data_IF_011475737504
#
_entry.id   IF_011475737504
#
_cell.length_a   1.000
_cell.length_b   1.000
_cell.length_c   1.000
_cell.angle_alpha   90.00
_cell.angle_beta   90.00
_cell.angle_gamma   90.00
#
_symmetry.space_group_name_H-M   'P 1'
#
loop_
_entity.id
_entity.type
_entity.pdbx_description
1 polymer ?
#
# COMPACT_ATOMS: atom_id res chain seq x y z
N UNK A 1 11.62 0.42 -31.53
CA UNK A 1 11.78 -0.18 -29.96
C UNK A 1 12.31 -1.39 -29.91
N UNK A 2 13.20 -1.91 -29.86
CA UNK A 2 13.56 -3.80 -29.70
C UNK A 2 12.59 -3.80 -28.23
N UNK A 3 11.40 -5.36 -28.44
CA UNK A 3 10.50 -5.43 -27.94
C UNK A 3 10.91 -5.94 -26.41
N UNK A 4 11.39 -4.70 -25.80
CA UNK A 4 12.44 -5.23 -24.36
C UNK A 4 11.64 -6.48 -23.04
N UNK A 5 11.88 -7.54 -22.47
CA UNK A 5 10.49 -7.76 -21.89
C UNK A 5 10.85 -7.21 -20.41
N UNK A 6 10.15 -7.17 -19.51
CA UNK A 6 9.75 -6.51 -17.76
C UNK A 6 9.48 -8.03 -17.41
N UNK A 7 10.48 -8.16 -16.58
CA UNK A 7 9.86 -9.40 -15.74
C UNK A 7 9.44 -8.80 -14.01
N UNK A 8 8.00 -9.11 -13.55
CA UNK A 8 7.15 -8.80 -12.67
C UNK A 8 7.42 -9.35 -11.15
N UNK A 9 7.81 -9.51 -10.29
CA UNK A 9 8.20 -11.04 -9.54
C UNK A 9 6.98 -10.43 -8.04
N UNK A 10 6.16 -11.51 -6.97
CA UNK A 10 5.72 -11.04 -6.11
C UNK A 10 5.58 -12.57 -6.00
N UNK A 11 4.58 -12.54 -4.71
CA UNK A 11 4.60 -13.70 -3.87
C UNK A 11 2.96 -14.20 -4.62
N UNK A 12 2.44 -14.17 -4.69
CA UNK A 12 1.08 -14.08 -4.96
C UNK A 12 0.18 -12.51 -6.08
N UNK A 13 -1.00 -12.61 -6.12
CA UNK A 13 -1.54 -11.49 -6.71
C UNK A 13 -2.85 -11.43 -6.21
N UNK A 14 -2.78 -11.43 -4.96
CA UNK A 14 -4.54 -12.01 -3.78
C UNK A 14 -4.26 -10.22 -3.46
N UNK A 15 -5.58 -10.10 -2.59
CA UNK A 15 -6.45 -9.24 -2.54
C UNK A 15 -5.49 -8.11 -1.30
N UNK A 16 -4.54 -7.61 -2.05
CA UNK A 16 -3.45 -6.63 -1.05
C UNK A 16 -3.13 -5.35 -2.21
N UNK A 17 -2.86 -4.51 -1.42
CA UNK A 17 -2.46 -3.22 -2.26
C UNK A 17 -1.21 -3.21 -3.01
N UNK A 18 -0.29 -3.73 -2.76
CA UNK A 18 1.21 -4.06 -3.19
C UNK A 18 0.62 -4.53 -4.79
N UNK A 19 -0.03 -5.87 -4.49
CA UNK A 19 -0.54 -6.62 -5.55
C UNK A 19 -1.07 -5.62 -6.45
N UNK A 20 -1.96 -4.86 -6.43
CA UNK A 20 -2.71 -4.26 -7.27
C UNK A 20 -1.91 -3.34 -8.18
N UNK A 21 -0.81 -2.54 -7.13
CA UNK A 21 0.01 -1.42 -7.84
C UNK A 21 0.58 -2.79 -8.81
N UNK A 22 1.24 -3.40 -8.67
CA UNK A 22 2.50 -4.20 -9.16
C UNK A 22 1.55 -4.77 -10.72
N UNK A 23 0.12 -4.80 -10.50
CA UNK A 23 -0.47 -5.23 -11.88
C UNK A 23 -1.05 -3.97 -12.70
N UNK A 24 -1.23 -2.96 -12.03
CA UNK A 24 -1.41 -1.47 -12.86
C UNK A 24 0.28 -0.90 -13.43
N UNK A 25 0.88 -1.38 -12.92
CA UNK A 25 2.42 -0.93 -13.37
C UNK A 25 2.59 -1.91 -14.72
N UNK A 26 2.24 -3.42 -14.60
CA UNK A 26 2.51 -4.17 -15.39
C UNK A 26 1.49 -4.12 -16.82
N UNK A 27 0.49 -3.90 -16.55
CA UNK A 27 -0.54 -2.84 -17.81
C UNK A 27 -0.38 -1.96 -18.34
N UNK A 28 0.29 -1.18 -17.55
CA UNK A 28 0.84 0.34 -18.07
C UNK A 28 2.26 0.28 -18.85
N UNK A 29 2.89 -0.87 -18.46
CA UNK A 29 4.12 -0.85 -19.35
C UNK A 29 4.09 -1.63 -20.26
N UNK A 30 3.07 -3.14 -20.28
CA UNK A 30 2.76 -3.52 -21.37
C UNK A 30 1.73 -2.47 -22.71
N UNK A 31 0.77 -1.58 -22.14
CA UNK A 31 0.89 -0.47 -22.77
C UNK A 31 1.68 0.21 -23.69
N UNK A 32 2.83 0.80 -23.64
CA UNK A 32 3.50 1.41 -23.56
C UNK A 32 5.11 -0.02 -24.93
N UNK A 33 4.46 -0.99 -25.06
CA UNK A 33 5.42 -1.52 -25.82
C UNK A 33 6.25 -2.53 -25.51
N UNK A 34 6.12 -2.61 -23.66
CA UNK A 34 6.91 -3.65 -23.14
C UNK A 34 6.81 -5.37 -23.15
N UNK A 35 7.07 -6.15 -23.24
CA UNK A 35 6.97 -8.14 -23.22
C UNK A 35 6.77 -7.80 -21.72
N UNK A 36 5.76 -7.17 -21.13
CA UNK A 36 5.52 -7.98 -19.44
C UNK A 36 5.24 -9.23 -18.80
N UNK A 37 5.94 -9.75 -18.31
CA UNK A 37 5.44 -11.09 -17.85
C UNK A 37 5.08 -10.90 -15.65
N UNK A 38 4.48 -11.22 -15.49
CA UNK A 38 3.78 -11.49 -13.87
C UNK A 38 4.58 -12.79 -13.23
N UNK A 39 5.19 -12.87 -12.71
CA UNK A 39 5.67 -14.30 -11.97
C UNK A 39 5.65 -14.39 -10.56
N UNK A 40 4.19 -15.52 -9.85
CA UNK A 40 4.32 -15.52 -8.66
C UNK A 40 4.73 -16.45 -8.21
N UNK A 41 5.65 -16.74 -6.69
CA UNK A 41 5.76 -18.02 -5.51
C UNK A 41 4.60 -18.97 -5.82
N UNK A 42 3.56 -18.54 -5.70
CA UNK A 42 1.93 -19.71 -5.50
C UNK A 42 0.75 -18.82 -6.05
N UNK A 43 -0.29 -19.64 -6.47
CA UNK A 43 -1.39 -19.38 -6.46
C UNK A 43 -2.40 -18.85 -5.67
N UNK A 44 -2.63 -18.25 -5.20
CA UNK A 44 -4.28 -18.49 -4.51
C UNK A 44 -5.25 -18.35 -4.93
N UNK A 45 -6.43 -18.65 -3.70
CA UNK A 45 -7.73 -18.85 -4.45
C UNK A 45 -8.47 -18.14 -5.15
N UNK A 46 -8.46 -16.43 -4.47
CA UNK A 46 -8.82 -15.26 -4.64
C UNK A 46 -7.73 -14.19 -5.20
N UNK A 47 -7.82 -13.99 -6.43
CA UNK A 47 -6.72 -13.38 -7.08
C UNK A 47 -7.40 -12.21 -8.28
N UNK A 48 -6.59 -11.14 -8.17
CA UNK A 48 -7.04 -10.40 -8.93
C UNK A 48 -6.73 -11.17 -10.06
N UNK A 49 -7.78 -10.51 -11.18
CA UNK A 49 -7.62 -10.39 -12.82
C UNK A 49 -6.23 -9.86 -13.11
N UNK A 50 -5.62 -10.76 -14.02
CA UNK A 50 -4.36 -10.09 -15.11
C UNK A 50 -4.92 -9.69 -16.02
N UNK A 51 -3.93 -8.16 -15.85
CA UNK A 51 -4.79 -7.58 -17.18
C UNK A 51 -4.12 -8.08 -18.33
N UNK A 52 -4.65 -7.96 -19.08
CA UNK A 52 -4.88 -7.71 -20.59
C UNK A 52 -3.01 -7.05 -21.30
N UNK A 53 -2.63 -8.03 -22.10
CA UNK A 53 -1.32 -8.13 -22.57
C UNK A 53 -0.28 -8.32 -21.66
N UNK A 54 -0.77 -8.52 -20.34
CA UNK A 54 0.63 -9.39 -19.41
C UNK A 54 0.31 -10.59 -19.37
N UNK A 55 1.38 -11.17 -19.99
CA UNK A 55 1.75 -12.57 -19.35
C UNK A 55 1.99 -13.14 -17.69
N UNK A 56 0.94 -14.30 -17.30
CA UNK A 56 1.67 -14.53 -15.76
C UNK A 56 2.11 -16.02 -16.10
N UNK A 57 2.91 -16.27 -15.26
CA UNK A 57 3.46 -17.63 -14.52
C UNK A 57 3.72 -17.50 -13.33
N UNK A 58 3.41 -18.91 -13.07
CA UNK A 58 4.00 -19.43 -11.32
C UNK A 58 4.77 -20.15 -11.04
N UNK A 59 5.75 -19.96 -10.31
CA UNK A 59 7.09 -20.75 -10.19
C UNK A 59 6.26 -21.68 -9.16
N UNK A 60 5.10 -22.01 -8.47
CA UNK A 60 4.75 -23.08 -7.65
C UNK A 60 5.01 -24.54 -8.26
N UNK A 61 4.86 -25.44 -6.52
CA UNK A 61 5.37 -26.49 -7.46
C UNK A 61 4.39 -27.64 -6.48
N UNK A 62 4.04 -28.44 -7.52
CA UNK A 62 2.81 -29.79 -6.96
C UNK A 62 3.28 -30.18 -5.79
N UNK A 63 4.51 -29.99 -4.96
CA UNK A 63 4.79 -30.57 -3.80
C UNK A 63 6.31 -29.63 -3.09
N UNK A 64 5.63 -29.05 -2.00
CA UNK A 64 6.53 -27.61 -1.88
C UNK A 64 7.37 -28.62 -0.69
N UNK A 65 8.21 -28.70 -0.32
CA UNK A 65 9.37 -28.93 0.95
C UNK A 65 8.91 -28.39 2.15
N UNK A 66 9.07 -29.60 3.22
CA UNK A 66 8.48 -28.67 4.40
C UNK A 66 9.45 -27.84 4.91
N UNK A 67 10.55 -27.79 4.56
CA UNK A 67 11.38 -26.85 4.81
C UNK A 67 11.67 -25.11 4.72
N UNK A 68 11.13 -24.13 5.21
CA UNK A 68 11.21 -22.68 4.70
C UNK A 68 12.37 -22.58 3.81
N UNK A 69 13.49 -22.88 4.11
CA UNK A 69 14.78 -23.07 3.32
C UNK A 69 14.92 -23.38 2.11
N UNK A 70 14.43 -24.91 2.18
CA UNK A 70 14.35 -25.41 1.08
C UNK A 70 13.38 -25.17 0.08
N UNK A 71 12.27 -24.93 0.28
CA UNK A 71 10.90 -23.71 -0.55
C UNK A 71 11.82 -22.70 -0.88
N UNK A 72 12.67 -21.79 -0.09
CA UNK A 72 13.27 -20.71 -0.93
C UNK A 72 14.40 -21.03 -1.61
N UNK A 73 14.88 -21.94 -1.46
CA UNK A 73 15.95 -22.34 -2.71
C UNK A 73 14.82 -22.86 -3.74
N UNK A 74 14.21 -23.57 -3.82
CA UNK A 74 13.48 -24.43 -4.59
C UNK A 74 12.92 -23.28 -5.65
N UNK A 75 12.25 -22.00 -5.15
CA UNK A 75 11.90 -20.43 -5.75
C UNK A 75 12.68 -20.09 -6.83
N UNK A 76 13.77 -19.66 -6.19
CA UNK A 76 15.22 -18.92 -5.99
C UNK A 76 15.20 -20.08 -7.59
N UNK A 77 15.72 -21.26 -7.32
CA UNK A 77 16.04 -21.64 -8.80
C UNK A 77 14.87 -21.71 -10.15
N UNK A 78 13.96 -21.76 -9.81
CA UNK A 78 12.65 -22.12 -10.75
C UNK A 78 12.51 -20.63 -11.18
N UNK A 79 12.71 -19.39 -10.51
CA UNK A 79 12.74 -17.74 -10.67
C UNK A 79 14.26 -17.99 -11.92
N UNK A 80 15.50 -17.93 -11.19
CA UNK A 80 16.45 -18.09 -11.83
C UNK A 80 16.47 -18.76 -13.68
N UNK A 81 15.84 -19.99 -13.89
CA UNK A 81 15.28 -20.90 -14.77
C UNK A 81 14.51 -19.55 -15.65
N UNK A 82 13.20 -18.89 -14.88
CA UNK A 82 12.35 -18.28 -16.20
C UNK A 82 13.39 -16.59 -16.70
N UNK A 83 14.11 -16.10 -16.03
CA UNK A 83 14.74 -14.87 -16.04
C UNK A 83 16.21 -15.53 -17.05
N UNK A 84 16.32 -16.71 -17.43
CA UNK A 84 17.37 -17.79 -18.23
C UNK A 84 16.49 -17.88 -19.50
N UNK A 85 15.54 -18.18 -19.32
CA UNK A 85 14.72 -18.26 -20.50
C UNK A 85 14.02 -16.94 -21.28
N UNK A 86 13.62 -16.06 -20.56
CA UNK A 86 12.79 -15.23 -21.31
C UNK A 86 13.75 -13.78 -21.17
N UNK A 87 14.76 -13.53 -20.68
CA UNK A 87 16.10 -12.69 -20.41
C UNK A 87 15.46 -11.43 -20.45
N UNK A 88 14.77 -10.97 -19.24
CA UNK A 88 14.13 -9.66 -19.20
C UNK A 88 15.26 -8.44 -19.21
N UNK A 89 14.64 -7.00 -19.56
CA UNK A 89 15.93 -6.11 -19.56
C UNK A 89 15.80 -5.70 -17.96
N UNK A 90 14.93 -5.84 -17.25
CA UNK A 90 14.84 -5.63 -15.83
C UNK A 90 13.74 -6.94 -15.35
N UNK A 91 14.17 -7.21 -13.95
CA UNK A 91 13.40 -8.12 -13.14
C UNK A 91 12.98 -6.96 -11.54
N UNK A 92 11.84 -6.73 -11.57
CA UNK A 92 11.24 -5.75 -10.62
C UNK A 92 10.32 -6.73 -9.28
N UNK A 93 10.87 -6.64 -8.33
CA UNK A 93 9.81 -7.40 -7.23
C UNK A 93 9.60 -6.69 -6.35
N UNK A 94 8.55 -6.59 -5.41
CA UNK A 94 7.78 -5.98 -4.39
C UNK A 94 8.03 -6.89 -3.19
N UNK A 95 8.17 -6.42 -2.41
CA UNK A 95 7.88 -7.13 -0.86
C UNK A 95 9.36 -7.90 -0.12
N UNK A 96 9.52 -7.93 0.39
CA UNK A 96 10.79 -8.61 1.48
C UNK A 96 11.25 -10.00 1.07
N UNK A 97 9.94 -10.63 0.89
CA UNK A 97 10.35 -12.00 0.47
C UNK A 97 10.44 -12.40 -0.89
N UNK A 98 9.90 -11.72 -1.82
CA UNK A 98 10.29 -11.71 -3.31
C UNK A 98 12.13 -10.92 -3.53
N UNK A 99 11.48 -9.74 -2.98
CA UNK A 99 13.00 -8.93 -2.97
C UNK A 99 14.18 -9.68 -2.92
N UNK A 100 14.22 -10.72 -1.81
CA UNK A 100 15.40 -10.82 -1.65
C UNK A 100 15.90 -12.15 -2.45
N UNK A 101 14.63 -13.23 -2.90
CA UNK A 101 14.79 -14.18 -3.83
C UNK A 101 15.41 -13.44 -5.41
N UNK A 102 14.79 -12.46 -5.79
CA UNK A 102 14.62 -11.31 -6.82
C UNK A 102 16.38 -11.57 -7.08
N UNK A 103 17.26 -10.68 -5.82
CA UNK A 103 18.41 -10.66 -5.91
C UNK A 103 19.50 -11.93 -6.34
N UNK A 104 18.90 -12.67 -5.19
CA UNK A 104 19.96 -14.00 -5.29
C UNK A 104 19.36 -14.86 -6.85
N UNK A 105 18.41 -14.77 -7.51
CA UNK A 105 18.24 -15.36 -8.75
C UNK A 105 19.03 -14.57 -9.66
N UNK A 106 18.76 -13.14 -9.73
CA UNK A 106 19.11 -12.79 -10.69
C UNK A 106 20.76 -12.52 -10.77
N UNK A 107 21.72 -12.67 -9.42
CA UNK A 107 23.13 -12.56 -9.48
C UNK A 107 23.77 -13.69 -10.20
N UNK A 108 24.28 -12.58 -11.21
CA UNK A 108 25.81 -13.05 -12.49
C UNK A 108 24.93 -13.33 -13.95
N UNK A 109 23.63 -12.90 -13.94
CA UNK A 109 22.71 -13.01 -15.06
C UNK A 109 22.65 -11.77 -15.60
N UNK A 110 22.20 -11.42 -17.04
CA UNK A 110 22.69 -10.05 -17.71
C UNK A 110 21.34 -9.58 -17.65
N UNK A 111 20.66 -9.38 -16.29
CA UNK A 111 19.46 -8.68 -15.80
C UNK A 111 19.47 -7.68 -15.30
N UNK A 112 19.08 -6.74 -14.93
CA UNK A 112 18.59 -5.60 -14.03
C UNK A 112 17.74 -5.97 -12.63
N UNK A 113 17.99 -5.59 -11.65
CA UNK A 113 17.02 -6.02 -10.86
C UNK A 113 16.88 -5.00 -9.73
N UNK A 114 15.42 -4.64 -9.88
CA UNK A 114 15.04 -3.58 -8.86
C UNK A 114 14.09 -4.09 -8.05
N UNK A 115 14.30 -4.01 -6.81
CA UNK A 115 13.32 -3.89 -5.61
C UNK A 115 12.18 -2.92 -5.32
N UNK A 116 11.52 -3.38 -4.44
CA UNK A 116 10.40 -2.19 -4.08
C UNK A 116 10.30 -2.30 -2.63
N UNK A 117 10.62 -1.81 -1.86
CA UNK A 117 10.08 -1.78 -0.49
C UNK A 117 8.54 -1.35 -0.25
N UNK A 118 7.76 -1.56 0.50
CA UNK A 118 6.43 -1.30 0.10
C UNK A 118 5.37 -1.60 1.40
N UNK A 119 6.51 -1.78 2.84
CA UNK A 119 5.75 -1.22 4.16
C UNK A 119 7.10 -1.14 4.80
N UNK A 120 6.77 -1.37 6.59
CA UNK A 120 7.75 -0.52 7.12
C UNK A 120 9.14 -1.35 7.39
N UNK A 121 10.14 -1.35 7.12
CA UNK A 121 11.44 -1.94 7.26
C UNK A 121 11.93 -2.16 8.42
N UNK A 122 11.49 -1.81 9.59
CA UNK A 122 11.76 -2.21 10.70
C UNK A 122 10.95 -3.44 11.10
N UNK A 123 9.51 -3.36 10.29
CA UNK A 123 8.41 -4.36 10.42
C UNK A 123 9.21 -5.40 9.79
N UNK A 124 9.77 -5.07 8.49
CA UNK A 124 9.86 -6.31 7.74
C UNK A 124 11.41 -7.27 7.73
N UNK A 125 12.24 -5.67 7.67
CA UNK A 125 13.92 -6.90 8.23
C UNK A 125 14.38 -6.11 9.38
N UNK A 126 13.83 -5.78 10.51
CA UNK A 126 14.52 -5.75 11.58
C UNK A 126 15.02 -7.14 12.34
N UNK A 127 14.27 -8.08 12.53
CA UNK A 127 14.84 -9.16 12.89
C UNK A 127 16.22 -9.77 12.09
N UNK A 128 16.90 -10.42 13.11
CA UNK A 128 18.74 -10.72 12.88
C UNK A 128 18.81 -10.84 10.90
N UNK A 129 17.66 -11.95 10.61
CA UNK A 129 18.67 -12.31 8.89
C UNK A 129 17.41 -11.39 8.30
N UNK A 130 16.46 -10.65 8.70
CA UNK A 130 16.11 -9.36 7.92
C UNK A 130 17.00 -8.29 8.00
N UNK A 131 17.65 -7.86 9.00
CA UNK A 131 19.08 -6.66 8.92
C UNK A 131 20.56 -7.38 8.10
N UNK A 132 20.36 -8.89 8.12
CA UNK A 132 21.62 -9.01 7.28
C UNK A 132 20.99 -9.15 5.46
N UNK A 133 19.81 -9.27 5.47
CA UNK A 133 19.54 -8.76 3.69
C UNK A 133 18.86 -7.83 3.55
N UNK A 134 18.35 -6.39 4.35
CA UNK A 134 18.34 -5.57 4.10
C UNK A 134 19.43 -4.67 3.96
N UNK A 135 20.65 -4.93 4.98
CA UNK A 135 21.86 -4.20 4.99
C UNK A 135 23.14 -4.75 3.83
N UNK A 136 22.85 -6.39 3.62
CA UNK A 136 23.95 -6.39 2.74
C UNK A 136 23.83 -7.55 1.56
N UNK A 137 22.42 -7.96 1.18
CA UNK A 137 21.63 -8.91 0.31
C UNK A 137 20.81 -7.54 -0.55
N UNK A 138 20.00 -6.57 -0.23
CA UNK A 138 19.23 -5.51 -1.42
C UNK A 138 20.29 -4.89 -1.61
N UNK A 139 21.20 -4.45 -0.97
CA UNK A 139 22.26 -3.34 -1.78
C UNK A 139 22.86 -3.84 -3.19
N UNK A 140 22.76 -5.20 -3.11
CA UNK A 140 23.49 -5.89 -4.72
C UNK A 140 22.63 -5.63 -5.41
N UNK A 141 20.97 -5.21 -5.69
CA UNK A 141 20.32 -4.95 -6.12
C UNK A 141 20.57 -3.31 -7.41
N UNK A 142 20.21 -3.56 -8.32
CA UNK A 142 20.92 -2.34 -9.56
C UNK A 142 19.91 -1.51 -9.10
N UNK A 143 18.59 -1.08 -8.34
CA UNK A 143 18.21 -0.17 -8.28
C UNK A 143 16.97 -0.49 -7.12
N UNK A 144 16.19 0.29 -6.28
CA UNK A 144 15.41 0.36 -5.19
C UNK A 144 14.46 1.08 -5.18
N UNK A 145 13.25 0.91 -4.93
CA UNK A 145 11.84 1.87 -5.16
C UNK A 145 11.50 1.93 -3.67
N UNK A 146 11.57 2.90 -3.07
CA UNK A 146 11.07 3.08 -1.59
C UNK A 146 9.57 4.14 -1.61
N UNK A 147 8.74 3.92 -1.03
CA UNK A 147 7.77 4.82 -1.20
C UNK A 147 7.89 5.93 -0.06
N UNK A 148 8.38 6.24 0.79
CA UNK A 148 8.87 7.45 1.94
C UNK A 148 10.65 7.80 2.28
N UNK A 149 10.82 8.45 2.44
CA UNK A 149 12.38 9.11 2.75
C UNK A 149 12.52 8.44 4.26
N UNK A 150 11.69 8.14 4.84
CA UNK A 150 12.03 7.09 6.38
C UNK A 150 12.22 5.83 6.29
N UNK A 151 11.49 5.25 4.96
CA UNK A 151 11.67 3.87 4.64
C UNK A 151 13.74 3.71 3.93
N UNK A 152 13.51 4.89 3.09
CA UNK A 152 15.10 5.22 2.12
C UNK A 152 15.81 4.94 3.78
N UNK A 153 16.05 5.43 4.49
CA UNK A 153 17.01 6.26 5.60
C UNK A 153 17.28 4.90 6.18
N UNK A 154 16.39 3.89 6.53
CA UNK A 154 16.89 2.81 7.04
C UNK A 154 17.84 2.07 6.67
N UNK A 155 17.72 1.78 5.24
CA UNK A 155 18.92 1.32 4.29
C UNK A 155 20.06 1.69 4.06
N UNK A 156 21.37 1.04 3.76
CA UNK A 156 22.79 1.62 3.72
C UNK A 156 22.64 2.44 2.82
N UNK A 157 23.60 3.82 2.54
CA UNK A 157 23.87 4.71 2.06
C UNK A 157 24.03 4.05 -0.23
N UNK A 158 24.67 3.15 0.24
CA UNK A 158 24.94 2.19 -0.94
C UNK A 158 23.85 1.60 -1.95
N UNK A 159 22.60 1.39 -1.18
CA UNK A 159 20.90 1.20 -2.22
C UNK A 159 20.69 2.73 -1.75
N UNK A 160 20.52 3.62 -1.09
CA UNK A 160 19.93 4.67 -1.14
C UNK A 160 20.51 5.72 -2.48
N UNK A 161 21.90 6.00 -2.82
CA UNK A 161 22.39 5.91 -3.84
C UNK A 161 21.66 5.74 -5.20
N UNK A 162 21.45 4.19 -4.95
CA UNK A 162 20.34 4.13 -6.59
C UNK A 162 19.27 3.47 -6.47
N UNK A 163 18.52 4.26 -5.61
CA UNK A 163 16.90 4.19 -5.17
C UNK A 163 15.99 5.35 -5.53
N UNK A 164 14.78 5.15 -5.81
CA UNK A 164 14.25 6.61 -6.19
C UNK A 164 12.60 6.51 -4.85
N UNK A 165 12.31 7.46 -4.60
CA UNK A 165 10.96 7.20 -3.56
C UNK A 165 9.83 7.70 -4.78
N UNK A 166 9.21 6.46 -4.80
CA UNK A 166 8.04 6.90 -5.55
C UNK A 166 7.00 6.03 -4.90
N UNK A 167 5.78 7.29 -4.89
CA UNK A 167 4.45 6.88 -4.50
C UNK A 167 3.69 5.67 -4.75
N UNK A 168 2.65 5.24 -4.12
CA UNK A 168 1.23 4.64 -4.78
C UNK A 168 0.57 5.07 -5.79
N UNK A 169 0.36 5.41 -6.77
CA UNK A 169 -0.84 5.70 -7.55
C UNK A 169 -2.24 5.45 -7.34
N UNK A 170 -3.31 5.99 -7.55
CA UNK A 170 -4.59 6.15 -6.77
C UNK A 170 -5.75 5.81 -8.15
N UNK A 171 -6.25 4.94 -8.42
CA UNK A 171 -7.26 4.83 -9.46
C UNK A 171 -8.26 6.27 -9.95
N UNK A 172 -8.47 6.36 -11.24
CA UNK A 172 -8.26 7.36 -11.62
C UNK A 172 -10.25 7.68 -11.30
N UNK A 173 -10.90 6.57 -10.69
CA UNK A 173 -12.47 6.66 -9.90
C UNK A 173 -12.02 7.50 -8.63
N UNK A 174 -11.70 7.58 -8.00
CA UNK A 174 -11.24 8.01 -6.89
C UNK A 174 -11.28 9.59 -6.94
N UNK A 175 -10.29 10.07 -7.97
CA UNK A 175 -10.63 11.86 -8.78
C UNK A 175 -12.27 12.15 -9.39
N UNK A 176 -13.01 11.02 -9.62
CA UNK A 176 -14.03 11.46 -10.31
C UNK A 176 -15.52 11.50 -8.95
N UNK A 177 -15.05 10.89 -7.60
CA UNK A 177 -15.80 11.40 -6.31
C UNK A 177 -16.82 12.20 -6.31
N UNK A 178 -17.95 12.79 -6.50
CA UNK A 178 -18.89 13.83 -6.04
C UNK A 178 -19.21 13.57 -4.75
N UNK A 179 -19.75 14.56 -3.86
CA UNK A 179 -20.02 14.75 -2.65
C UNK A 179 -21.62 14.07 -3.07
N UNK A 180 -22.06 13.47 -1.86
CA UNK A 180 -23.07 12.74 -1.93
C UNK A 180 -24.32 13.44 -0.97
N UNK A 181 -23.87 14.62 -0.77
CA UNK A 181 -25.03 15.65 0.09
C UNK A 181 -24.56 15.62 1.43
N UNK A 182 -26.04 15.95 2.83
CA UNK A 182 -26.20 16.82 3.56
C UNK A 182 -25.53 15.55 4.31
N UNK A 183 -25.67 14.72 4.68
CA UNK A 183 -25.95 13.11 5.54
C UNK A 183 -24.38 12.57 5.06
N UNK A 184 -23.85 12.89 6.13
CA UNK A 184 -22.54 12.36 5.91
C UNK A 184 -22.01 11.28 7.16
N UNK A 185 -21.24 10.66 7.35
CA UNK A 185 -20.48 9.62 8.32
C UNK A 185 -18.89 9.47 8.55
N UNK A 186 -18.55 9.38 9.62
CA UNK A 186 -17.10 8.97 10.20
C UNK A 186 -16.57 7.60 9.17
N UNK A 187 -14.95 7.61 8.62
CA UNK A 187 -15.43 6.36 8.13
C UNK A 187 -13.35 5.72 8.04
N UNK A 188 -13.28 4.79 8.05
CA UNK A 188 -12.20 3.81 7.68
C UNK A 188 -12.11 2.71 6.94
N UNK A 189 -11.14 2.35 6.12
CA UNK A 189 -11.46 1.26 5.12
C UNK A 189 -9.99 0.59 5.17
N UNK A 190 -9.69 -0.58 5.61
CA UNK A 190 -8.26 -1.46 5.65
C UNK A 190 -9.17 -2.88 6.41
N UNK A 191 -8.16 -3.79 5.79
CA UNK A 191 -8.33 -4.89 6.85
C UNK A 191 -8.23 -4.95 8.30
N UNK A 192 -9.39 -6.16 8.64
CA UNK A 192 -9.19 -5.95 10.22
C UNK A 192 -7.89 -6.87 10.88
N UNK A 193 -6.97 -6.23 11.06
CA UNK A 193 -5.97 -6.57 11.43
C UNK A 193 -5.52 -5.83 12.91
N UNK A 194 -4.41 -6.07 14.00
CA UNK A 194 -4.01 -5.75 14.34
C UNK A 194 -2.87 -4.17 14.39
N UNK A 195 -2.79 -4.36 13.06
CA UNK A 195 -2.15 -3.25 12.14
C UNK A 195 -2.40 -1.92 12.19
N UNK A 196 -3.76 -2.11 11.87
CA UNK A 196 -4.61 -0.98 10.90
C UNK A 196 -5.51 -0.45 12.32
N UNK A 197 -5.49 -0.89 14.13
CA UNK A 197 -5.90 -0.48 14.62
C UNK A 197 -7.63 -0.22 15.18
N UNK A 198 -8.29 -0.64 14.32
CA UNK A 198 -9.82 -0.30 14.56
C UNK A 198 -9.94 0.03 15.75
N UNK A 199 -9.60 -0.72 17.09
CA UNK A 199 -9.77 -0.68 18.07
C UNK A 199 -9.91 0.72 18.93
N UNK A 200 -8.55 1.18 18.48
CA UNK A 200 -8.10 2.91 19.06
C UNK A 200 -9.24 3.53 17.88
N UNK A 201 -9.70 3.81 17.07
CA UNK A 201 -11.21 4.35 16.58
C UNK A 201 -12.31 4.15 16.97
N UNK A 202 -12.57 2.91 17.46
CA UNK A 202 -13.61 2.88 17.98
C UNK A 202 -13.48 3.63 18.89
N UNK A 203 -12.82 3.30 19.93
CA UNK A 203 -13.13 3.73 21.23
C UNK A 203 -12.73 5.28 21.46
N UNK A 204 -12.08 6.05 19.80
CA UNK A 204 -11.73 7.38 20.03
C UNK A 204 -13.59 8.11 19.84
N UNK A 205 -13.97 6.93 18.37
CA UNK A 205 -15.05 7.56 17.98
C UNK A 205 -16.46 7.63 19.38
N UNK A 206 -16.59 6.67 20.08
CA UNK A 206 -17.11 6.40 21.40
C UNK A 206 -17.05 7.55 22.47
N UNK A 207 -16.11 7.94 22.53
CA UNK A 207 -15.73 8.88 23.66
C UNK A 207 -16.25 10.56 22.95
N UNK A 208 -16.84 10.76 22.11
CA UNK A 208 -17.32 12.09 20.86
C UNK A 208 -18.67 11.56 20.70
N UNK A 209 -19.39 10.27 20.44
CA UNK A 209 -20.21 10.11 20.49
C UNK A 209 -21.45 10.67 20.17
N UNK A 210 -21.82 11.08 21.86
CA UNK A 210 -22.96 12.17 22.21
C UNK A 210 -22.75 13.54 21.98
N UNK A 211 -21.39 13.83 20.75
CA UNK A 211 -21.44 15.41 20.87
C UNK A 211 -21.68 15.68 19.60
N UNK A 212 -21.98 14.50 18.51
CA UNK A 212 -21.76 14.51 17.21
C UNK A 212 -23.14 13.88 16.54
N UNK A 213 -23.23 13.80 15.80
CA UNK A 213 -24.69 13.22 14.58
C UNK A 213 -24.50 11.92 13.89
N UNK A 214 -23.02 11.97 13.26
CA UNK A 214 -22.43 11.10 12.64
C UNK A 214 -22.62 9.58 12.97
N UNK A 215 -22.26 9.32 12.35
CA UNK A 215 -22.26 7.36 12.53
C UNK A 215 -20.69 7.13 11.99
N UNK A 216 -20.06 5.87 12.65
CA UNK A 216 -18.83 5.62 12.24
C UNK A 216 -19.30 4.34 11.24
N UNK A 217 -18.48 4.41 10.19
CA UNK A 217 -18.54 3.34 9.14
C UNK A 217 -16.99 2.34 8.92
N UNK A 218 -16.82 1.38 9.39
CA UNK A 218 -15.65 0.43 8.97
C UNK A 218 -15.62 -0.48 8.01
N UNK A 219 -15.37 -0.01 6.93
CA UNK A 219 -15.32 -0.96 5.80
C UNK A 219 -13.69 -1.62 5.81
N UNK A 220 -14.14 -3.59 5.57
CA UNK A 220 -12.99 -3.91 5.03
C UNK A 220 -13.23 -5.65 6.10
N UNK A 221 -12.33 -6.62 5.80
CA UNK A 221 -12.37 -8.14 6.56
C UNK A 221 -11.13 -8.16 7.09
N UNK A 222 -11.00 -9.23 8.17
CA UNK A 222 -10.01 -9.49 8.73
C UNK A 222 -10.18 -10.66 10.12
N UNK A 223 -9.64 -11.39 10.77
CA UNK A 223 -9.34 -11.92 11.84
C UNK A 223 -10.12 -11.02 12.95
N UNK A 224 -9.78 -9.73 13.00
CA UNK A 224 -10.60 -8.95 14.37
C UNK A 224 -11.57 -8.72 14.52
N UNK A 225 -12.85 -8.42 13.03
CA UNK A 225 -14.01 -9.04 12.62
C UNK A 225 -14.88 -9.42 14.53
N UNK A 226 -14.37 -10.57 15.00
CA UNK A 226 -15.41 -10.80 16.32
C UNK A 226 -15.07 -9.75 17.91
N UNK A 227 -13.27 -9.35 17.91
CA UNK A 227 -13.21 -8.79 18.47
C UNK A 227 -13.66 -7.14 18.70
N UNK A 228 -13.91 -7.02 17.11
CA UNK A 228 -13.97 -5.08 17.07
C UNK A 228 -15.62 -5.16 17.22
N UNK A 229 -16.72 -6.24 16.60
CA UNK A 229 -18.16 -6.40 17.03
C UNK A 229 -18.29 -6.21 18.81
N UNK A 230 -17.68 -7.37 19.00
CA UNK A 230 -17.76 -7.60 20.84
C UNK A 230 -17.40 -6.38 21.63
N UNK A 231 -16.34 -5.07 20.98
CA UNK A 231 -16.03 -4.04 22.04
C UNK A 231 -17.47 -3.07 21.44
N UNK A 232 -17.74 -3.19 19.95
CA UNK A 232 -18.75 -2.32 19.42
C UNK A 232 -19.93 -2.66 20.29
N UNK A 233 -20.55 -3.59 20.58
CA UNK A 233 -21.43 -3.98 22.00
C UNK A 233 -21.12 -3.46 23.29
N UNK A 234 -19.54 -3.58 23.81
CA UNK A 234 -19.38 -3.60 25.40
C UNK A 234 -19.55 -2.02 25.69
N UNK A 235 -19.29 -1.27 24.47
CA UNK A 235 -19.75 0.32 24.68
C UNK A 235 -20.68 0.73 24.20
N UNK A 236 -21.45 -0.15 24.17
CA UNK A 236 -23.17 0.19 23.65
C UNK A 236 -23.04 0.92 22.46
N UNK A 237 -22.28 1.06 21.60
CA UNK A 237 -22.38 1.56 20.15
C UNK A 237 -23.17 0.97 19.14
N UNK A 238 -23.86 0.09 19.12
CA UNK A 238 -24.49 -1.18 18.18
C UNK A 238 -25.07 -0.05 16.99
N UNK A 239 -25.85 0.60 17.65
CA UNK A 239 -26.62 1.94 17.04
C UNK A 239 -25.48 2.99 15.80
N UNK A 240 -24.16 3.01 16.27
CA UNK A 240 -23.21 4.09 15.77
C UNK A 240 -22.77 3.88 15.03
N UNK A 241 -22.08 2.48 15.21
CA UNK A 241 -20.69 2.11 14.84
C UNK A 241 -21.00 0.82 14.09
N UNK A 242 -20.76 0.80 12.69
CA UNK A 242 -20.94 -0.48 11.96
C UNK A 242 -19.99 -1.05 11.10
N UNK A 243 -19.89 -2.46 10.84
CA UNK A 243 -18.72 -3.10 10.55
C UNK A 243 -19.21 -3.77 9.03
N UNK A 244 -18.70 -2.76 8.19
CA UNK A 244 -19.46 -2.51 6.40
C UNK A 244 -19.32 -4.09 5.67
N UNK A 245 -18.19 -4.57 6.06
CA UNK A 245 -17.00 -5.70 5.39
C UNK A 245 -16.57 -5.30 4.30
N UNK A 246 -15.75 -6.02 3.22
CA UNK A 246 -15.42 -5.17 2.02
C UNK A 246 -16.82 -4.78 1.61
N UNK A 247 -15.95 -3.93 0.39
CA UNK A 247 -16.76 -3.06 -0.95
C UNK A 247 -16.32 -3.28 -1.87
N UNK A 248 -16.83 -3.54 -3.22
CA UNK A 248 -16.33 -3.57 -4.11
C UNK A 248 -16.50 -2.03 -5.39
N UNK A 249 -17.00 -0.82 -4.38
CA UNK A 249 -17.80 0.14 -4.85
C UNK A 249 -17.34 1.40 -3.63
N UNK A 250 -15.73 1.28 -3.41
CA UNK A 250 -15.35 2.59 -2.45
C UNK A 250 -15.64 4.07 -2.94
N UNK A 251 -15.01 3.84 -3.76
CA UNK A 251 -15.62 5.74 -4.13
C UNK A 251 -17.08 5.99 -4.38
N UNK A 252 -18.05 4.91 -4.24
CA UNK A 252 -19.32 5.19 -3.69
C UNK A 252 -19.14 5.11 -1.90
N UNK A 253 -18.72 4.84 -1.78
CA UNK A 253 -18.40 4.88 -0.27
C UNK A 253 -17.79 6.07 0.46
N UNK A 254 -16.45 6.13 -0.60
CA UNK A 254 -16.25 8.01 0.02
C UNK A 254 -17.16 9.23 -0.63
N UNK A 255 -17.50 8.99 -1.19
CA UNK A 255 -18.90 9.44 -1.68
C UNK A 255 -20.01 10.42 -0.21
N UNK A 256 -20.11 9.90 0.45
CA UNK A 256 -20.89 10.14 2.01
C UNK A 256 -20.24 9.95 3.18
N UNK A 257 -18.61 10.25 2.63
CA UNK A 257 -18.13 9.94 3.75
C UNK A 257 -17.43 11.59 4.32
N UNK A 258 -17.73 12.22 5.20
CA UNK A 258 -16.94 13.64 5.74
C UNK A 258 -15.81 13.51 5.87
N UNK A 259 -15.42 12.51 7.31
CA UNK A 259 -14.24 12.43 7.95
C UNK A 259 -13.55 10.89 7.33
N UNK A 260 -12.50 10.69 6.66
CA UNK A 260 -11.80 9.36 6.86
C UNK A 260 -10.71 9.49 7.71
N UNK A 261 -10.79 8.27 8.51
CA UNK A 261 -9.87 8.29 9.25
C UNK A 261 -8.86 6.88 9.63
N UNK A 262 -7.80 7.15 9.37
CA UNK A 262 -6.58 6.23 9.14
C UNK A 262 -6.02 6.19 10.97
N UNK A 263 -6.30 4.82 11.70
CA UNK A 263 -5.83 4.75 13.06
C UNK A 263 -4.59 4.15 13.20
N UNK A 264 -3.73 3.67 11.76
CA UNK A 264 -3.06 2.25 12.22
C UNK A 264 -1.81 2.82 13.06
N UNK A 265 -1.14 1.15 13.63
CA UNK A 265 0.00 1.47 14.04
C UNK A 265 1.11 1.76 13.36
N UNK A 266 1.15 1.06 12.06
CA UNK A 266 2.18 1.27 11.21
C UNK A 266 1.81 1.21 9.59
N UNK A 267 2.43 1.57 9.26
CA UNK A 267 1.95 1.71 7.39
C UNK A 267 3.35 2.01 6.30
N UNK A 268 3.49 1.12 5.42
CA UNK A 268 4.45 1.56 4.30
C UNK A 268 3.43 3.07 3.66
N UNK A 269 2.90 3.05 2.53
CA UNK A 269 2.52 3.99 2.27
C UNK A 269 0.69 3.51 2.07
N UNK A 270 -0.23 4.23 2.89
CA UNK A 270 -1.54 3.80 3.08
C UNK A 270 -2.19 4.04 1.44
N UNK A 271 -3.00 3.17 1.18
CA UNK A 271 -3.95 3.40 -0.41
C UNK A 271 -5.08 4.02 0.08
N UNK A 272 -5.74 3.24 1.19
CA UNK A 272 -7.17 4.02 1.80
C UNK A 272 -7.21 5.26 2.46
N UNK A 273 -5.75 6.07 2.59
CA UNK A 273 -5.63 7.84 2.85
C UNK A 273 -5.41 8.16 1.74
N UNK A 274 -4.54 7.21 0.43
CA UNK A 274 -4.27 8.17 -0.68
C UNK A 274 -5.34 8.34 -1.31
N UNK A 275 -6.36 7.22 -1.41
CA UNK A 275 -8.09 7.40 -1.97
C UNK A 275 -9.12 8.74 -1.75
N UNK A 276 -8.81 8.14 -0.25
CA UNK A 276 -9.37 9.45 0.51
C UNK A 276 -9.57 10.82 0.37
N UNK A 277 -7.99 10.83 0.18
CA UNK A 277 -7.64 12.86 -0.23
C UNK A 277 -7.93 12.58 -1.82
N UNK A 278 -8.17 11.74 -2.44
CA UNK A 278 -8.01 11.68 -4.09
C UNK A 278 -9.45 11.95 -4.60
N UNK A 279 -10.61 11.46 -3.16
CA UNK A 279 -11.88 12.20 -3.38
C UNK A 279 -12.15 13.20 -2.56
N UNK A 280 -11.29 13.77 -2.30
CA UNK A 280 -11.52 14.94 -1.95
C UNK A 280 -12.12 14.87 -0.17
N UNK A 281 -11.56 14.70 0.59
CA UNK A 281 -12.03 14.18 1.82
C UNK A 281 -11.23 14.02 3.10
N UNK A 282 -11.59 15.09 4.14
CA UNK A 282 -10.77 15.46 5.20
C UNK A 282 -10.51 14.24 5.60
N UNK A 283 -8.89 14.32 6.18
CA UNK A 283 -8.11 12.98 6.54
C UNK A 283 -7.60 13.08 7.82
N UNK A 284 -7.61 12.41 9.04
CA UNK A 284 -7.25 12.15 10.26
C UNK A 284 -6.33 11.16 10.10
N UNK A 285 -4.92 11.00 10.53
CA UNK A 285 -4.38 9.83 10.46
C UNK A 285 -3.43 9.56 11.46
N UNK A 286 -2.88 8.60 12.15
CA UNK A 286 -1.76 8.55 12.81
C UNK A 286 -0.59 8.96 12.35
N UNK A 287 0.53 9.89 13.04
CA UNK A 287 1.73 9.69 12.50
C UNK A 287 2.53 8.15 12.27
N UNK A 288 2.04 7.46 11.36
CA UNK A 288 2.73 6.08 11.98
C UNK A 288 4.20 6.34 11.63
N UNK A 289 4.96 4.99 12.41
CA UNK A 289 6.44 4.54 11.72
C UNK A 289 6.54 4.24 10.09
N UNK A 290 7.48 4.26 9.55
CA UNK A 290 7.95 4.67 8.06
C UNK A 290 7.75 5.99 7.48
N UNK A 291 6.88 6.42 8.11
CA UNK A 291 6.35 8.19 7.66
C UNK A 291 5.55 8.27 6.57
N UNK A 292 4.62 6.79 6.22
CA UNK A 292 3.62 7.00 4.83
C UNK A 292 2.29 8.41 5.16
N UNK A 293 1.77 8.66 5.95
CA UNK A 293 0.81 9.43 6.38
C UNK A 293 1.55 10.26 6.47
N UNK A 294 2.65 11.20 7.40
CA UNK A 294 3.86 12.16 7.03
C UNK A 294 4.03 12.69 6.00
N UNK A 295 4.46 11.84 5.05
CA UNK A 295 4.31 11.58 2.91
C UNK A 295 3.65 12.75 2.75
N UNK A 296 2.54 12.67 3.05
CA UNK A 296 1.41 13.09 1.77
C UNK A 296 0.11 14.13 3.30
N UNK A 297 0.02 13.77 4.28
CA UNK A 297 -0.40 15.48 4.93
C UNK A 297 0.74 16.32 5.47
N UNK A 298 0.54 17.21 5.04
CA UNK A 298 0.39 18.73 6.14
C UNK A 298 -0.49 18.70 7.04
N UNK A 299 0.34 18.31 8.03
CA UNK A 299 -0.56 18.54 9.19
C UNK A 299 -1.20 19.79 9.71
N UNK A 300 -2.60 20.06 9.36
CA UNK A 300 -3.21 21.55 9.54
C UNK A 300 -3.59 22.07 8.16
N UNK A 301 -3.15 21.86 7.33
CA UNK A 301 -3.00 22.01 5.96
C UNK A 301 -4.37 21.24 5.08
N UNK A 302 -3.70 20.05 4.65
CA UNK A 302 -4.63 18.97 3.73
C UNK A 302 -5.13 17.85 5.07
N UNK A 303 -4.64 18.06 6.12
CA UNK A 303 -5.54 16.70 7.01
C UNK A 303 -4.74 16.84 8.10
N UNK A 304 -5.12 15.88 9.15
CA UNK A 304 -4.64 15.85 10.61
C UNK A 304 -3.63 14.93 10.95
N UNK A 305 -2.86 14.87 11.43
CA UNK A 305 -1.90 13.99 12.27
C UNK A 305 -1.52 13.61 13.55
N UNK A 306 -2.04 12.75 14.16
CA UNK A 306 -2.28 12.23 15.36
C UNK A 306 -1.16 11.17 15.74
N UNK A 307 -0.73 11.24 17.35
CA UNK A 307 0.28 10.28 17.59
C UNK A 307 -0.58 9.26 17.75
N UNK A 308 0.53 8.06 17.20
CA UNK A 308 -0.17 6.40 17.88
C UNK A 308 -0.24 6.37 18.73
N UNK A 309 -1.43 5.67 18.74
CA UNK A 309 -2.20 5.00 19.90
C UNK A 309 -2.76 6.24 21.18
N UNK A 310 -3.02 7.09 20.54
CA UNK A 310 -3.53 8.81 21.01
C UNK A 310 -4.57 8.40 20.89
N UNK A 311 -5.44 7.41 22.01
CA UNK A 311 -7.31 7.77 21.42
C UNK A 311 -7.70 9.26 22.04
N UNK A 312 -7.58 10.07 23.16
CA UNK A 312 -7.56 11.32 23.14
C UNK A 312 -7.12 12.01 22.12
N UNK A 313 -6.41 12.20 21.56
CA UNK A 313 -5.79 12.94 20.44
C UNK A 313 -6.30 12.69 19.45
N UNK A 314 -7.11 11.56 18.75
CA UNK A 314 -7.67 11.29 18.16
C UNK A 314 -9.20 11.49 17.90
N UNK A 315 -9.71 11.73 19.18
CA UNK A 315 -11.21 12.00 19.48
C UNK A 315 -10.81 13.62 19.38
N UNK A 316 -10.05 14.06 19.53
CA UNK A 316 -10.24 15.59 19.41
C UNK A 316 -10.19 16.14 18.30
N UNK A 317 -9.43 15.36 18.03
CA UNK A 317 -9.26 15.38 16.18
C UNK A 317 -10.26 15.49 15.00
N UNK A 318 -11.10 14.44 15.82
CA UNK A 318 -12.60 14.12 14.81
C UNK A 318 -13.47 15.20 15.49
N UNK A 319 -13.73 15.50 16.48
CA UNK A 319 -14.50 16.37 17.56
C UNK A 319 -14.55 17.81 16.46
N UNK A 320 -13.23 18.07 16.68
CA UNK A 320 -12.84 19.23 15.96
C UNK A 320 -13.28 19.72 14.35
N UNK A 321 -12.69 18.64 13.96
CA UNK A 321 -13.31 18.68 12.26
C UNK A 321 -14.82 17.85 12.17
N UNK A 322 -15.93 17.52 12.78
CA UNK A 322 -17.07 17.49 12.97
C UNK A 322 -17.93 18.85 13.72
N UNK A 323 -16.96 19.65 13.82
CA UNK A 323 -18.18 20.54 14.40
C UNK A 323 -17.72 21.99 13.85
N UNK A 324 -16.49 22.30 13.20
CA UNK A 324 -15.95 23.10 12.42
C UNK A 324 -15.81 22.75 10.75
N UNK A 325 -16.72 22.94 10.13
CA UNK A 325 -17.46 22.87 8.88
C UNK A 325 -16.15 23.43 7.56
N UNK A 326 -16.37 24.70 8.30
CA UNK A 326 -15.56 25.55 6.97
C UNK A 326 -14.09 24.86 7.09
N UNK A 327 -13.32 24.79 8.23
CA UNK A 327 -12.24 24.22 8.49
C UNK A 327 -11.75 22.32 7.64
N UNK A 328 -12.61 21.58 7.98
CA UNK A 328 -13.17 20.20 7.51
C UNK A 328 -13.44 20.50 5.67
N UNK A 329 -13.73 21.08 5.47
CA UNK A 329 -14.09 21.65 3.79
C UNK A 329 -12.72 22.31 3.29
N UNK A 330 -12.51 23.32 4.03
CA UNK A 330 -11.08 23.93 3.09
C UNK A 330 -9.89 22.75 3.13
N UNK A 331 -9.75 21.69 4.33
CA UNK A 331 -8.96 20.79 4.19
C UNK A 331 -8.64 19.81 3.42
N UNK A 332 -10.22 19.49 3.27
CA UNK A 332 -10.43 18.29 2.07
C UNK A 332 -10.38 18.75 0.39
N UNK A 333 -10.74 20.46 0.46
CA UNK A 333 -10.18 20.80 -0.90
C UNK A 333 -8.74 21.27 -0.96
N UNK A 334 -7.66 20.86 0.05
CA UNK A 334 -6.19 20.67 0.30
C UNK A 334 -5.99 19.81 -0.36
N UNK A 335 -6.50 18.66 0.39
CA UNK A 335 -6.56 17.18 0.35
C UNK A 335 -6.63 16.38 -1.51
N UNK A 336 -7.61 17.01 -1.73
CA UNK A 336 -7.81 16.84 -2.79
C UNK A 336 -6.70 17.29 -3.67
N UNK A 337 -6.29 18.80 -4.00
CA UNK A 337 -5.63 19.38 -4.67
C UNK A 337 -4.04 18.30 -4.58
N UNK A 338 -3.75 17.85 -3.48
CA UNK A 338 -2.67 17.82 -2.77
C UNK A 338 -2.12 15.90 -3.93
N UNK A 339 -3.31 15.21 -3.78
CA UNK A 339 -3.46 14.34 -4.13
C UNK A 339 -3.12 14.32 -5.86
N UNK A 340 -3.21 15.08 -6.49
CA UNK A 340 -3.37 15.09 -7.98
C UNK A 340 -2.35 14.57 -8.55
N UNK A 341 -0.30 14.86 -7.14
CA UNK A 341 0.46 14.14 -7.60
C UNK A 341 0.49 12.42 -7.41
N UNK A 342 -0.61 11.87 -7.28
CA UNK A 342 -0.74 11.09 -7.13
C UNK A 342 -1.61 10.16 -8.39
N UNK A 343 -2.19 10.60 -9.30
CA UNK A 343 -2.50 10.28 -10.22
C UNK A 343 -1.80 9.33 -10.92
N UNK A 344 -2.25 8.08 -12.07
CA UNK A 344 -2.04 6.96 -12.24
C UNK A 344 -0.78 7.32 -13.72
N UNK A 345 -0.94 8.51 -13.91
CA UNK A 345 0.23 9.09 -15.19
C UNK A 345 1.57 9.71 -14.63
N UNK A 346 1.29 10.23 -13.03
CA UNK A 346 2.13 10.98 -12.90
C UNK A 346 3.20 9.71 -12.14
N UNK A 347 3.10 8.83 -11.47
CA UNK A 347 2.95 7.58 -10.72
C UNK A 347 3.57 6.69 -11.94
N UNK A 348 3.04 6.51 -13.00
CA UNK A 348 4.05 5.58 -13.83
C UNK A 348 5.31 6.27 -14.35
N UNK A 349 4.96 7.57 -14.82
CA UNK A 349 6.13 8.69 -15.56
C UNK A 349 7.28 8.11 -14.50
N UNK A 350 7.10 8.48 -13.11
CA UNK A 350 8.43 8.35 -12.00
C UNK A 350 8.79 6.45 -12.14
N UNK A 351 7.91 6.11 -12.72
CA UNK A 351 8.34 4.65 -12.90
C UNK A 351 9.38 4.23 -13.88
N UNK A 352 8.60 4.47 -15.19
CA UNK A 352 9.04 4.38 -16.54
C UNK A 352 10.37 4.83 -16.73
N UNK A 353 10.51 6.17 -16.18
CA UNK A 353 11.69 7.14 -16.21
C UNK A 353 12.79 6.32 -15.56
N UNK A 354 12.21 6.30 -13.93
CA UNK A 354 13.36 5.47 -13.14
C UNK A 354 13.57 3.47 -13.50
N UNK A 355 13.37 3.01 -14.20
CA UNK A 355 13.44 1.82 -14.97
C UNK A 355 14.17 1.88 -16.12
N UNK A 356 13.96 2.74 -16.82
CA UNK A 356 14.66 2.72 -18.16
C UNK A 356 16.31 3.55 -17.95
N UNK A 357 16.19 4.46 -16.86
CA UNK A 357 17.53 5.20 -16.06
C UNK A 357 18.00 3.64 -16.10
N UNK A 358 17.57 2.50 -15.33
CA UNK A 358 18.58 1.51 -14.84
C UNK A 358 18.52 0.19 -15.45
N UNK A 359 17.84 0.40 -16.57
CA UNK A 359 18.34 -0.68 -18.09
C UNK A 359 19.34 0.29 -18.80
N UNK A 360 19.02 1.74 -18.91
CA UNK A 360 20.34 2.05 -19.79
C UNK A 360 21.73 2.16 -19.29
N UNK A 361 21.82 2.10 -17.77
CA UNK A 361 23.22 2.46 -17.05
C UNK A 361 23.33 1.10 -16.95
#
# INVERSE_FOLDING_TARGET
MENKTLMFYINAIHDGGAERVLLQLAKRFAACGYRTVVVTSFVDQWEYPVPEGVERLSIEQAQLPQSRLKRNLSRIKALRRLIKEYRPAALISFMAEPNFRAVIASRFLPVKTIVSVRNDPEREYGGRLGRIIGKWLLPLADGCVFQTEQAQKWFPKRLQKRSKIIMNQVDERFFQVTDAGETGYVMTAGRLTAQKNQALLIRAFAAIAGDVEEELRIYGEGELRPELGTLIADLGMEGRIRLMGASDDMPAALAGCKLFVLPSDFEGMPNALLEAMAAGRCCVSTACPCGGPEAVIENGVNGMLVPVGAEEALSAAMLELLKDEDKRLSMAAAAGESAAAFRPEAIFEHWRDYVEQVIGG
#
